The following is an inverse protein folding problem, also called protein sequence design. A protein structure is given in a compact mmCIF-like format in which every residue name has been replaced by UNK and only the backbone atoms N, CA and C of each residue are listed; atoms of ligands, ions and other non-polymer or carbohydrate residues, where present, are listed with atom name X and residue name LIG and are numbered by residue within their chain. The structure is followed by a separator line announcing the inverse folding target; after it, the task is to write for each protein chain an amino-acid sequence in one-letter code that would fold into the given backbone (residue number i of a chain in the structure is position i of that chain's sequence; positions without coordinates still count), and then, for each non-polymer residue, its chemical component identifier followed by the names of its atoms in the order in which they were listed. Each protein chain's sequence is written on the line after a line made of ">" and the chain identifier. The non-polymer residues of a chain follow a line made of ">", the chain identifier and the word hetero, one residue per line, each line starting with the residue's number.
data_IF_045798018104
#
_entry.id   IF_045798018104
#
_cell.length_a   1.000
_cell.length_b   1.000
_cell.length_c   1.000
_cell.angle_alpha   90.00
_cell.angle_beta   90.00
_cell.angle_gamma   90.00
#
_symmetry.space_group_name_H-M   'P 1'
#
loop_
_entity.id
_entity.type
_entity.pdbx_description
1 polymer ?
#
# COMPACT_ATOMS: atom_id res chain seq x y z
N UNK A 1 -3.46 -12.15 -7.58
CA UNK A 1 -3.94 -11.62 -6.38
C UNK A 1 -2.79 -11.24 -5.46
N UNK A 2 -2.77 -12.23 -4.86
CA UNK A 2 -1.69 -11.91 -3.18
C UNK A 2 -0.52 -11.48 -4.24
N UNK A 3 0.28 -12.22 -4.73
CA UNK A 3 1.57 -11.29 -5.00
C UNK A 3 1.28 -10.23 -5.58
N UNK A 4 0.52 -9.74 -6.64
CA UNK A 4 0.62 -8.02 -6.89
C UNK A 4 0.53 -7.56 -5.72
N UNK A 5 -0.57 -7.47 -4.68
CA UNK A 5 -0.64 -6.76 -3.54
C UNK A 5 0.18 -7.01 -2.70
N UNK A 6 1.10 -7.84 -2.42
CA UNK A 6 2.17 -8.03 -1.34
C UNK A 6 3.26 -7.47 -2.07
N UNK A 7 3.96 -7.09 -3.48
CA UNK A 7 4.49 -6.47 -3.93
C UNK A 7 4.08 -4.98 -3.88
N UNK A 8 3.02 -4.93 -4.35
CA UNK A 8 2.51 -3.34 -3.92
C UNK A 8 2.56 -2.32 -2.31
N UNK A 9 2.19 -3.20 -1.35
CA UNK A 9 2.33 -3.07 -0.51
C UNK A 9 3.85 -2.78 0.31
N UNK A 10 4.62 -3.98 -0.34
CA UNK A 10 6.19 -3.64 0.31
C UNK A 10 6.67 -2.39 -0.33
N UNK A 11 6.67 -1.89 -1.72
CA UNK A 11 7.13 -0.77 -2.21
C UNK A 11 6.81 0.55 -1.32
N UNK A 12 5.34 0.44 -0.79
CA UNK A 12 4.32 1.10 -0.28
C UNK A 12 5.45 1.40 0.87
N UNK A 13 5.86 0.57 1.78
CA UNK A 13 6.16 0.45 2.54
C UNK A 13 7.58 1.15 2.97
N UNK A 14 8.23 0.54 1.43
CA UNK A 14 9.61 1.36 1.50
C UNK A 14 9.92 2.50 1.35
N UNK A 15 9.28 3.04 0.39
CA UNK A 15 8.58 4.91 0.31
C UNK A 15 8.25 5.43 1.06
N UNK A 16 7.12 5.41 2.06
CA UNK A 16 6.76 5.37 3.60
C UNK A 16 8.08 5.80 4.33
N UNK A 17 8.82 4.55 4.09
CA UNK A 17 10.05 4.87 5.42
C UNK A 17 11.08 5.57 4.73
N UNK A 18 11.47 6.10 3.64
CA UNK A 18 12.00 7.24 2.80
C UNK A 18 11.24 8.25 3.46
N UNK A 19 10.06 8.19 3.29
CA UNK A 19 9.27 9.70 3.71
C UNK A 19 9.58 10.18 5.07
N UNK A 20 9.71 8.72 5.98
CA UNK A 20 9.65 9.16 7.51
C UNK A 20 11.19 9.59 7.70
N UNK A 21 12.22 9.01 7.44
CA UNK A 21 13.88 9.59 7.33
C UNK A 21 14.22 11.17 6.90
N UNK A 22 13.19 11.33 5.67
CA UNK A 22 13.12 12.89 5.48
C UNK A 22 12.11 13.74 6.34
N UNK A 23 11.61 13.11 7.16
CA UNK A 23 10.74 13.78 8.43
C UNK A 23 9.59 14.11 7.35
N UNK A 24 9.06 13.91 6.17
CA UNK A 24 7.83 14.20 5.65
C UNK A 24 6.50 13.06 5.99
N UNK A 25 6.40 13.48 7.33
CA UNK A 25 5.27 12.50 8.18
C UNK A 25 4.05 12.46 7.02
N UNK A 26 3.50 13.63 6.63
CA UNK A 26 2.28 13.71 5.71
C UNK A 26 1.99 12.64 5.40
N UNK A 27 3.51 12.87 4.09
CA UNK A 27 3.36 12.06 2.55
C UNK A 27 3.61 10.12 3.07
N UNK A 28 4.31 10.22 4.17
CA UNK A 28 4.53 8.73 4.70
C UNK A 28 3.11 8.51 5.06
N UNK A 29 2.24 8.63 5.54
CA UNK A 29 0.88 8.59 6.02
C UNK A 29 0.07 8.35 4.91
N UNK A 30 0.14 9.54 4.32
CA UNK A 30 -0.78 9.42 2.17
C UNK A 30 0.03 8.49 1.86
N UNK A 31 1.03 7.59 1.38
CA UNK A 31 1.39 6.24 0.67
C UNK A 31 1.20 5.28 1.66
N UNK A 32 1.18 5.24 3.23
CA UNK A 32 0.46 3.91 3.36
C UNK A 32 -1.18 4.10 3.23
N UNK A 33 -1.80 4.89 3.69
CA UNK A 33 -3.33 4.96 3.30
C UNK A 33 -4.05 4.67 1.89
N UNK A 34 -3.47 5.14 0.82
CA UNK A 34 -3.18 4.68 -0.69
C UNK A 34 -2.71 3.05 -0.63
N UNK A 35 -2.24 2.90 -0.15
CA UNK A 35 -1.56 1.59 -0.37
C UNK A 35 -2.43 0.58 0.20
N UNK A 36 -2.89 0.91 1.72
CA UNK A 36 -4.31 0.35 2.49
C UNK A 36 -5.54 0.04 1.20
N UNK A 37 -5.85 1.00 0.80
CA UNK A 37 -7.28 1.33 -0.04
C UNK A 37 -7.11 0.37 -1.51
N UNK A 38 -5.69 0.34 -1.86
CA UNK A 38 -5.33 -0.43 -3.24
C UNK A 38 -5.68 -1.95 -2.75
N UNK A 39 -4.74 -2.58 -1.66
CA UNK A 39 -4.61 -3.94 -1.40
C UNK A 39 -5.99 -4.49 -0.76
N UNK A 40 -7.45 -3.18 0.15
CA UNK A 40 -8.62 -3.80 0.30
C UNK A 40 -9.73 -3.81 -1.05
N UNK A 41 -9.38 -2.91 -1.90
CA UNK A 41 -9.94 -2.80 -2.88
C UNK A 41 -9.64 -4.05 -3.93
N UNK A 42 -8.05 -4.83 -4.13
CA UNK A 42 -7.92 -5.98 -4.58
C UNK A 42 -8.28 -7.26 -3.98
N UNK A 43 -8.26 -7.25 -2.37
CA UNK A 43 -8.68 -8.35 -1.90
C UNK A 43 -10.16 -8.48 -1.99
N UNK A 44 -10.84 -7.26 -2.20
CA UNK A 44 -12.62 -7.05 -2.38
C UNK A 44 -12.93 -8.37 -3.74
N UNK A 45 -12.45 -7.46 -4.89
CA UNK A 45 -12.01 -8.05 -6.44
C UNK A 45 -12.05 -9.18 -6.62
N UNK A 46 -11.01 -10.10 -5.93
CA UNK A 46 -10.32 -11.45 -5.79
C UNK A 46 -11.72 -12.07 -4.94
N UNK A 47 -12.34 -11.89 -4.05
CA UNK A 47 -13.42 -12.91 -3.31
C UNK A 47 -14.77 -12.17 -3.93
N UNK A 48 -14.94 -11.69 -4.92
CA UNK A 48 -16.06 -11.72 -5.79
C UNK A 48 -16.01 -12.13 -7.00
N UNK A 49 -14.63 -12.30 -6.98
CA UNK A 49 -14.92 -13.75 -8.83
C UNK A 49 -15.11 -14.76 -9.00
N UNK A 50 -15.76 -15.12 -9.64
CA UNK A 50 -16.97 -15.95 -9.67
C UNK A 50 -15.62 -17.40 -10.11
#
# INVERSE_FOLDING_TARGET
>A
MFQKMYFALFNAITDSLTQLEARNYGEAEHILREAQQQAETLFLEGRDAP
#
